data_IF_898784304991
#
_entry.id   IF_898784304991
#
_cell.length_a   1.000
_cell.length_b   1.000
_cell.length_c   1.000
_cell.angle_alpha   90.00
_cell.angle_beta   90.00
_cell.angle_gamma   90.00
#
_symmetry.space_group_name_H-M   'P 1'
#
loop_
_entity.id
_entity.type
_entity.pdbx_description
1 polymer ?
#
# COMPACT_ATOMS: atom_id res chain seq x y z
N UNK A 1 -43.80 -9.84 -14.40
CA UNK A 1 -42.18 -10.05 -15.17
C UNK A 1 -41.16 -9.94 -14.17
N UNK A 2 -40.41 -10.90 -14.13
CA UNK A 2 -38.71 -11.32 -13.65
C UNK A 2 -37.57 -10.17 -14.56
N UNK A 3 -37.10 -9.26 -14.20
CA UNK A 3 -36.07 -8.98 -15.04
C UNK A 3 -34.95 -9.62 -14.27
N UNK A 4 -34.74 -11.01 -15.21
CA UNK A 4 -33.12 -11.69 -14.81
C UNK A 4 -32.41 -10.76 -14.90
N UNK A 5 -31.14 -10.77 -13.96
CA UNK A 5 -30.28 -9.72 -13.95
C UNK A 5 -29.31 -10.19 -14.21
N UNK A 6 -28.42 -10.54 -15.50
CA UNK A 6 -27.19 -10.79 -16.05
C UNK A 6 -26.18 -10.09 -14.97
N UNK A 7 -25.18 -11.58 -14.72
CA UNK A 7 -24.36 -11.20 -13.30
C UNK A 7 -23.55 -10.68 -14.25
N UNK A 8 -22.70 -9.10 -13.64
CA UNK A 8 -21.53 -9.10 -13.81
C UNK A 8 -20.38 -10.15 -14.19
N UNK A 9 -19.62 -10.29 -15.01
CA UNK A 9 -18.24 -11.10 -15.19
C UNK A 9 -17.24 -10.37 -14.47
N UNK A 10 -16.41 -10.88 -13.30
CA UNK A 10 -15.34 -10.14 -13.03
C UNK A 10 -13.85 -10.55 -14.05
N UNK A 11 -12.96 -9.50 -14.50
CA UNK A 11 -11.71 -9.14 -15.00
C UNK A 11 -11.09 -10.91 -14.99
N UNK A 12 -11.26 -11.44 -15.95
CA UNK A 12 -9.38 -12.42 -15.44
C UNK A 12 -8.46 -12.46 -14.83
N UNK A 13 -8.31 -11.24 -14.52
CA UNK A 13 -7.00 -10.71 -14.07
C UNK A 13 -6.96 -10.86 -12.40
N UNK A 14 -8.52 -10.94 -11.92
CA UNK A 14 -9.31 -11.01 -10.88
C UNK A 14 -8.69 -12.63 -10.28
N UNK A 15 -8.90 -13.58 -10.57
CA UNK A 15 -8.35 -14.22 -10.72
C UNK A 15 -6.93 -14.96 -10.51
N UNK A 16 -5.94 -14.48 -11.26
CA UNK A 16 -4.74 -14.40 -11.00
C UNK A 16 -4.37 -13.38 -9.29
N UNK A 17 -5.36 -12.46 -8.99
CA UNK A 17 -4.72 -12.10 -7.96
C UNK A 17 -5.09 -12.71 -6.28
N UNK A 18 -3.69 -13.04 -5.50
CA UNK A 18 -4.16 -13.42 -4.43
C UNK A 18 -3.65 -12.43 -3.32
N UNK A 19 -4.26 -12.15 -2.63
CA UNK A 19 -3.70 -10.89 -1.40
C UNK A 19 -3.89 -12.25 0.22
N UNK A 20 -2.77 -12.69 0.19
CA UNK A 20 -2.42 -13.72 1.28
C UNK A 20 -2.52 -13.07 3.12
N UNK A 21 -2.49 -12.01 3.14
CA UNK A 21 -3.07 -11.52 4.41
C UNK A 21 -4.64 -11.65 4.86
N UNK A 22 -5.49 -11.47 3.75
CA UNK A 22 -7.15 -11.29 3.79
C UNK A 22 -7.36 -12.68 3.97
N UNK A 23 -6.60 -13.98 3.38
CA UNK A 23 -6.97 -15.09 3.65
C UNK A 23 -6.64 -15.71 4.90
N UNK A 24 -5.00 -15.59 5.23
CA UNK A 24 -4.78 -15.88 6.54
C UNK A 24 -6.21 -15.58 7.81
N UNK A 25 -6.63 -14.30 7.52
CA UNK A 25 -7.48 -13.86 8.59
C UNK A 25 -8.70 -14.63 8.58
N UNK A 26 -8.93 -14.76 6.92
CA UNK A 26 -10.22 -15.31 7.08
C UNK A 26 -10.14 -17.14 7.67
N UNK A 27 -9.03 -17.76 7.60
CA UNK A 27 -8.83 -18.94 8.19
C UNK A 27 -8.66 -19.01 9.32
N UNK A 28 -8.00 -18.12 10.14
CA UNK A 28 -7.79 -17.95 11.82
C UNK A 28 -9.02 -17.60 12.07
N UNK A 29 -10.02 -16.82 11.75
CA UNK A 29 -11.76 -16.31 11.97
C UNK A 29 -12.31 -17.97 12.38
N UNK A 30 -11.96 -18.59 11.35
CA UNK A 30 -12.68 -20.40 11.43
C UNK A 30 -11.81 -21.37 12.92
N UNK A 31 -10.66 -20.95 12.69
CA UNK A 31 -10.07 -21.54 13.74
C UNK A 31 -10.23 -21.21 15.16
N UNK A 32 -10.51 -19.67 15.54
CA UNK A 32 -10.89 -19.09 16.51
C UNK A 32 -12.75 -19.44 16.35
N UNK A 33 -13.29 -19.42 15.49
CA UNK A 33 -14.92 -20.18 15.63
C UNK A 33 -15.21 -21.80 16.39
N UNK A 34 -13.96 -22.22 16.20
CA UNK A 34 -13.51 -23.50 17.46
C UNK A 34 -12.99 -23.73 18.33
N UNK A 35 -13.31 -22.35 18.91
CA UNK A 35 -13.10 -22.13 20.87
C UNK A 35 -11.40 -21.64 20.78
N UNK A 36 -10.54 -22.05 19.75
CA UNK A 36 -9.21 -22.02 19.73
C UNK A 36 -8.68 -20.43 19.82
N UNK A 37 -7.72 -19.89 20.93
CA UNK A 37 -7.03 -18.60 20.91
C UNK A 37 -6.24 -18.99 19.57
N UNK A 38 -6.16 -17.45 19.00
CA UNK A 38 -5.49 -17.17 17.34
C UNK A 38 -4.42 -15.99 17.96
N UNK A 39 -3.46 -15.81 17.99
CA UNK A 39 -2.49 -14.93 18.04
C UNK A 39 -1.87 -14.70 16.81
N UNK A 40 -2.58 -13.06 16.53
CA UNK A 40 -2.12 -12.77 15.20
C UNK A 40 -0.99 -11.68 14.82
N UNK A 41 -0.10 -12.37 14.07
CA UNK A 41 1.15 -11.81 13.62
C UNK A 41 1.68 -10.71 12.29
N UNK A 42 0.40 -11.04 11.89
CA UNK A 42 0.58 -10.39 10.15
C UNK A 42 0.36 -9.26 9.92
N UNK A 43 -0.77 -8.35 10.84
CA UNK A 43 -1.21 -7.24 10.70
C UNK A 43 0.23 -6.38 12.28
N UNK A 44 0.87 -5.57 11.58
CA UNK A 44 1.57 -4.64 12.51
C UNK A 44 0.90 -3.22 12.75
N UNK A 45 -0.23 -3.30 13.29
CA UNK A 45 -1.17 -1.71 13.52
C UNK A 45 -0.21 -1.35 14.51
N UNK A 46 0.29 0.15 14.61
CA UNK A 46 0.91 0.41 15.81
C UNK A 46 0.22 1.08 17.14
N UNK A 47 -0.88 1.56 16.81
CA UNK A 47 -2.32 1.80 17.40
C UNK A 47 -2.85 0.71 18.18
N UNK A 48 -2.96 -0.67 17.61
CA UNK A 48 -3.44 -1.72 18.61
C UNK A 48 -2.30 -1.82 19.70
N UNK A 49 -1.15 -1.48 19.72
CA UNK A 49 -0.51 -1.94 20.43
C UNK A 49 -0.10 -0.63 21.58
N UNK A 50 -0.77 0.79 21.39
CA UNK A 50 -0.41 1.64 22.50
C UNK A 50 0.09 2.98 21.73
N UNK A 51 0.84 2.98 20.64
CA UNK A 51 1.26 3.99 19.75
C UNK A 51 0.79 4.91 19.06
N UNK A 52 0.33 5.81 20.04
CA UNK A 52 -0.57 6.82 19.17
C UNK A 52 0.04 7.99 18.18
N UNK A 53 -0.77 8.41 17.63
CA UNK A 53 -0.69 9.45 16.89
C UNK A 53 -0.32 10.62 17.19
N UNK A 54 1.39 11.41 17.21
CA UNK A 54 1.53 12.55 17.59
C UNK A 54 0.86 13.70 18.22
N UNK A 55 0.64 14.33 18.99
CA UNK A 55 -0.32 15.32 19.75
C UNK A 55 -0.43 16.67 18.35
N UNK A 56 0.79 17.31 18.10
CA UNK A 56 1.48 17.93 17.46
C UNK A 56 0.68 17.82 16.17
N UNK A 57 0.87 16.42 15.47
CA UNK A 57 0.23 15.80 13.51
C UNK A 57 -1.31 15.97 13.75
N UNK A 58 -1.67 15.72 14.97
CA UNK A 58 -3.53 15.84 15.07
C UNK A 58 -3.50 16.82 15.48
N UNK A 59 -2.92 18.21 16.59
CA UNK A 59 -3.64 19.43 16.00
C UNK A 59 -3.07 20.13 14.52
N UNK A 60 -2.24 19.81 14.46
CA UNK A 60 -1.93 20.54 12.50
C UNK A 60 -2.72 20.32 11.39
N UNK A 61 -3.29 18.39 11.29
CA UNK A 61 -3.98 18.49 10.96
C UNK A 61 -6.07 18.91 11.14
N UNK A 62 -6.01 19.04 12.13
CA UNK A 62 -7.18 19.63 12.59
C UNK A 62 -7.61 21.27 12.49
N UNK A 63 -6.01 21.46 12.62
CA UNK A 63 -6.01 23.12 12.01
C UNK A 63 -6.44 23.17 10.55
N UNK A 64 -5.56 22.54 9.97
CA UNK A 64 -5.45 23.17 8.68
C UNK A 64 -7.05 22.11 8.03
N UNK A 65 -8.07 21.85 8.54
CA UNK A 65 -9.60 21.67 8.04
C UNK A 65 -10.14 22.87 8.88
N UNK A 66 -10.04 23.22 9.81
CA UNK A 66 -10.61 24.39 10.93
C UNK A 66 -10.23 25.65 9.84
N UNK A 67 -9.18 26.02 8.79
CA UNK A 67 -8.44 27.26 8.24
C UNK A 67 -9.13 27.00 6.92
N UNK A 68 -10.04 26.18 6.73
CA UNK A 68 -10.59 24.65 4.93
C UNK A 68 -9.55 24.69 3.49
N UNK A 69 -8.59 24.29 4.55
CA UNK A 69 -7.75 23.31 3.59
C UNK A 69 -8.25 22.28 3.17
N UNK A 70 -9.69 22.41 2.57
CA UNK A 70 -10.66 21.07 2.76
C UNK A 70 -11.10 21.00 1.06
N UNK A 71 -10.14 21.61 0.37
CA UNK A 71 -10.44 21.44 -1.63
C UNK A 71 -9.47 20.74 -2.13
N UNK A 72 -9.54 20.54 -3.57
CA UNK A 72 -9.12 20.07 -4.53
C UNK A 72 -7.33 20.68 -4.21
N UNK A 73 -6.54 19.73 -4.28
CA UNK A 73 -4.68 20.04 -4.55
C UNK A 73 -4.10 19.79 -5.73
N UNK A 74 -3.19 20.11 -6.10
CA UNK A 74 -2.38 19.88 -7.00
C UNK A 74 -1.72 18.02 -6.80
N UNK A 75 -2.37 17.86 -8.47
CA UNK A 75 -2.08 15.94 -8.44
C UNK A 75 -0.84 15.27 -7.60
N UNK A 76 0.40 16.42 -7.52
CA UNK A 76 1.63 15.36 -7.16
C UNK A 76 1.93 16.08 -5.31
N UNK A 77 0.07 16.78 -5.04
CA UNK A 77 0.25 17.09 -3.66
C UNK A 77 1.20 18.47 -3.52
N UNK A 78 0.48 18.94 -2.26
CA UNK A 78 0.83 20.51 -2.08
C UNK A 78 2.57 20.40 -1.83
N UNK A 79 2.90 21.80 -2.25
CA UNK A 79 4.19 22.29 -2.46
C UNK A 79 4.70 22.10 -1.50
N UNK A 80 4.66 22.72 -0.12
CA UNK A 80 5.11 22.67 1.28
C UNK A 80 5.43 21.20 1.37
N UNK A 81 4.19 20.36 0.95
CA UNK A 81 4.69 19.10 1.65
C UNK A 81 5.84 18.33 0.54
N UNK A 82 5.70 18.87 -0.49
CA UNK A 82 6.86 18.18 -1.60
C UNK A 82 8.30 18.99 -1.15
N UNK A 83 8.28 19.98 -1.22
CA UNK A 83 9.63 20.68 -0.24
C UNK A 83 10.26 20.01 0.67
N UNK A 84 9.43 19.76 2.11
CA UNK A 84 9.43 19.64 3.42
C UNK A 84 9.97 17.40 2.73
N UNK A 85 9.58 17.03 1.81
CA UNK A 85 9.96 15.60 1.45
C UNK A 85 11.65 15.63 0.91
N UNK A 86 11.60 16.41 0.35
CA UNK A 86 12.93 16.90 -0.48
C UNK A 86 14.09 17.45 -0.03
N UNK A 87 13.53 17.98 1.05
CA UNK A 87 14.65 18.46 1.76
C UNK A 87 14.97 17.48 3.09
N UNK A 88 13.85 16.09 3.70
CA UNK A 88 14.27 15.46 4.01
C UNK A 88 15.43 13.85 3.16
N UNK A 89 14.92 14.17 2.27
CA UNK A 89 15.79 13.48 1.11
C UNK A 89 17.04 13.75 0.83
N UNK A 90 17.19 15.21 0.96
CA UNK A 90 18.56 15.74 0.84
C UNK A 90 19.75 15.49 2.55
N UNK A 91 18.74 15.72 3.26
CA UNK A 91 19.57 15.75 4.20
C UNK A 91 20.00 14.27 4.83
N UNK A 92 19.75 13.16 4.13
CA UNK A 92 19.81 12.00 3.71
C UNK A 92 21.12 11.27 2.48
N UNK A 93 21.35 12.63 2.04
CA UNK A 93 22.07 12.24 1.30
C UNK A 93 21.48 12.35 0.07
N UNK A 94 20.41 11.86 -0.67
CA UNK A 94 19.99 12.21 -1.63
C UNK A 94 19.45 13.56 -2.97
N UNK A 95 19.87 14.12 -3.02
CA UNK A 95 19.17 15.52 -3.82
C UNK A 95 18.17 15.44 -4.77
N UNK A 96 17.23 15.92 -4.65
CA UNK A 96 15.94 15.76 -5.02
C UNK A 96 15.16 17.30 -5.09
N UNK A 97 14.28 17.33 -6.10
CA UNK A 97 14.10 18.65 -6.68
C UNK A 97 11.91 18.23 -5.89
N UNK A 98 11.77 19.04 -5.49
CA UNK A 98 10.35 19.57 -4.92
C UNK A 98 9.25 18.81 -5.98
N UNK A 99 9.84 19.34 -7.42
CA UNK A 99 8.91 19.01 -9.02
C UNK A 99 9.20 16.87 -9.01
N UNK A 100 9.74 16.75 -8.22
CA UNK A 100 10.47 14.86 -8.89
C UNK A 100 9.88 14.24 -7.16
N UNK A 101 8.91 14.82 -6.70
CA UNK A 101 7.83 14.53 -5.51
C UNK A 101 6.41 14.16 -5.32
N UNK A 102 6.07 12.86 -5.59
CA UNK A 102 4.93 12.64 -5.49
C UNK A 102 4.31 12.26 -3.98
N UNK A 103 3.38 13.13 -3.57
CA UNK A 103 2.67 12.74 -2.09
C UNK A 103 1.54 11.53 -2.20
N UNK A 104 1.56 10.58 -1.78
CA UNK A 104 0.71 9.84 -2.06
C UNK A 104 -0.27 8.99 -0.67
N UNK A 105 -1.15 8.36 -0.86
CA UNK A 105 -2.02 8.09 0.31
C UNK A 105 -1.73 6.54 0.60
N UNK A 106 -0.55 6.90 1.43
CA UNK A 106 0.76 5.40 1.94
C UNK A 106 1.41 5.19 1.15
N UNK A 107 1.88 4.09 1.61
CA UNK A 107 3.16 3.60 0.23
C UNK A 107 3.02 2.49 -0.66
N UNK A 108 1.48 2.21 0.02
CA UNK A 108 0.85 0.94 -0.99
C UNK A 108 0.32 1.51 -2.69
N UNK A 109 0.11 3.07 -2.43
CA UNK A 109 -0.61 3.59 -3.80
C UNK A 109 1.16 3.90 -4.62
N UNK A 110 1.74 4.35 -3.87
CA UNK A 110 3.34 4.87 -3.88
C UNK A 110 3.99 3.83 -5.10
N UNK A 111 4.00 2.49 -4.47
CA UNK A 111 4.65 0.82 -5.10
C UNK A 111 3.26 0.84 -6.13
N UNK A 112 2.08 0.84 -6.00
CA UNK A 112 1.29 0.43 -7.20
C UNK A 112 1.82 1.74 -8.52
N UNK A 113 1.83 3.29 -8.38
CA UNK A 113 2.14 4.00 -9.14
C UNK A 113 3.36 4.24 -9.94
N UNK A 114 4.26 3.52 -8.74
CA UNK A 114 5.53 2.78 -9.51
C UNK A 114 5.98 1.75 -10.32
N UNK A 115 5.18 1.01 -10.12
CA UNK A 115 5.55 -0.48 -10.88
C UNK A 115 4.57 -0.29 -12.29
N UNK A 116 3.11 0.43 -11.69
CA UNK A 116 2.67 0.64 -13.32
C UNK A 116 3.26 1.55 -14.00
N UNK A 117 4.29 2.62 -13.71
CA UNK A 117 4.68 3.36 -14.49
C UNK A 117 5.82 3.08 -15.29
N UNK A 118 6.52 1.56 -14.63
CA UNK A 118 7.97 1.70 -15.18
C UNK A 118 7.80 0.00 -15.54
N UNK A 119 7.16 -0.63 -15.55
CA UNK A 119 6.75 -2.23 -16.36
C UNK A 119 5.55 -2.47 -16.66
N UNK A 120 5.75 -3.20 -17.93
CA UNK A 120 4.58 -3.61 -18.88
C UNK A 120 4.50 -4.91 -18.68
N UNK A 121 3.07 -5.21 -19.17
CA UNK A 121 2.35 -6.54 -19.61
C UNK A 121 3.67 -8.06 -19.68
N UNK A 122 3.80 -8.64 -19.18
CA UNK A 122 5.06 -9.90 -19.61
C UNK A 122 6.19 -9.13 -18.73
N UNK A 123 6.76 -8.56 -18.16
CA UNK A 123 8.30 -7.80 -18.07
C UNK A 123 8.43 -8.87 -16.44
N UNK A 124 9.57 -9.23 -16.55
CA UNK A 124 10.22 -10.27 -15.51
C UNK A 124 10.69 -9.01 -13.93
N UNK A 125 9.87 -9.04 -13.25
CA UNK A 125 9.75 -8.24 -11.73
C UNK A 125 10.81 -8.87 -10.42
N UNK A 126 11.93 -8.82 -10.46
CA UNK A 126 12.89 -9.58 -8.87
C UNK A 126 12.23 -9.03 -7.94
N UNK A 127 11.72 -9.77 -7.45
CA UNK A 127 11.02 -9.97 -5.87
C UNK A 127 11.32 -10.35 -5.02
N UNK A 128 12.31 -10.19 -4.02
CA UNK A 128 12.49 -10.60 -2.65
C UNK A 128 11.52 -11.93 -2.13
N UNK A 129 11.86 -12.84 -1.90
CA UNK A 129 11.16 -13.97 -1.11
C UNK A 129 11.78 -14.50 0.31
N UNK A 130 10.88 -14.32 1.53
CA UNK A 130 9.78 -13.85 1.79
C UNK A 130 9.68 -12.17 1.17
N UNK A 131 8.64 -11.68 1.00
CA UNK A 131 8.35 -10.55 0.63
C UNK A 131 6.83 -10.13 1.21
N UNK A 132 6.45 -8.62 0.73
CA UNK A 132 5.22 -7.77 1.20
C UNK A 132 4.09 -8.24 0.43
N UNK A 133 3.18 -9.26 0.46
CA UNK A 133 2.21 -9.30 -0.36
C UNK A 133 1.42 -8.20 -1.47
N UNK A 134 1.77 -6.96 -1.18
CA UNK A 134 1.81 -6.17 -2.26
C UNK A 134 2.42 -6.00 -3.64
N UNK A 135 3.55 -6.60 -3.53
CA UNK A 135 4.61 -6.41 -4.85
C UNK A 135 4.10 -7.39 -5.58
N UNK A 136 3.59 -8.69 -5.29
CA UNK A 136 3.14 -9.52 -5.83
C UNK A 136 1.38 -9.29 -6.92
N UNK A 137 0.92 -8.86 -5.61
CA UNK A 137 -0.12 -8.06 -5.86
C UNK A 137 -0.25 -7.33 -6.93
N UNK A 138 0.40 -6.23 -6.78
CA UNK A 138 0.10 -5.17 -8.22
C UNK A 138 0.71 -5.87 -9.29
N UNK A 139 2.35 -6.73 -9.56
CA UNK A 139 2.15 -7.16 -10.26
C UNK A 139 1.44 -8.13 -11.10
N UNK A 140 0.72 -9.08 -10.67
CA UNK A 140 -0.58 -9.94 -10.94
C UNK A 140 -1.72 -9.17 -11.54
N UNK A 141 -1.93 -7.68 -11.18
CA UNK A 141 -2.71 -6.66 -11.60
C UNK A 141 -2.63 -5.77 -12.78
N UNK A 142 -1.08 -5.27 -12.87
CA UNK A 142 -0.37 -5.29 -14.24
C UNK A 142 0.09 -6.22 -15.18
N UNK A 143 -0.12 -7.59 -14.87
CA UNK A 143 0.01 -8.74 -15.87
C UNK A 143 1.53 -9.21 -15.78
N UNK A 144 2.55 -8.63 -15.40
CA UNK A 144 4.17 -8.92 -15.17
C UNK A 144 3.96 -10.24 -14.23
N UNK A 145 5.49 -10.58 -14.15
CA UNK A 145 5.77 -11.64 -13.83
C UNK A 145 6.84 -11.50 -12.56
N UNK A 146 6.45 -11.98 -11.24
CA UNK A 146 7.19 -12.16 -10.30
C UNK A 146 8.52 -13.75 -10.21
N UNK A 147 9.60 -13.01 -10.30
CA UNK A 147 11.01 -13.74 -10.55
C UNK A 147 11.83 -13.71 -8.97
N UNK A 148 11.27 -14.56 -7.99
CA UNK A 148 11.71 -14.34 -6.59
C UNK A 148 13.35 -14.83 -6.46
N UNK A 149 13.51 -14.14 -5.79
CA UNK A 149 15.08 -14.48 -5.21
C UNK A 149 15.14 -14.64 -3.62
N UNK A 150 15.48 -15.18 -2.86
CA UNK A 150 15.90 -15.95 -1.30
C UNK A 150 16.48 -14.89 -0.84
N UNK A 151 15.62 -14.45 0.02
CA UNK A 151 16.54 -13.19 0.99
C UNK A 151 16.96 -14.54 2.32
N UNK A 152 18.62 -14.67 2.99
CA UNK A 152 18.73 -14.90 4.10
C UNK A 152 18.80 -13.72 5.37
N UNK A 153 18.25 -14.04 6.41
CA UNK A 153 17.96 -13.09 7.19
C UNK A 153 19.25 -13.50 8.47
N UNK A 154 20.27 -14.05 7.61
CA UNK A 154 21.66 -14.68 8.92
C UNK A 154 22.64 -13.91 7.92
N UNK A 155 22.65 -13.31 6.60
CA UNK A 155 23.65 -12.61 5.85
C UNK A 155 23.05 -10.90 5.60
#
# INVERSE_FOLDING_TARGET
MSTATTPIRAANRVHRFTYAIRQVVAEAKKVEATGMAVRYLNIGDPNAFGFVTPPHLIEAAARAMRDGHNGYTASAGILPAREAAAADFSARGVEVSPDRVLITSGTSEGIELALTAIVNEGDDVLVPSPTYPLYTAVLAKIGANPVYYRTDPAR
#
